data_IF_698267950305
#
_entry.id   IF_698267950305
#
_cell.length_a   1.000
_cell.length_b   1.000
_cell.length_c   1.000
_cell.angle_alpha   90.00
_cell.angle_beta   90.00
_cell.angle_gamma   90.00
#
_symmetry.space_group_name_H-M   'P 1'
#
loop_
_entity.id
_entity.type
_entity.pdbx_description
1 polymer ?
#
# COMPACT_ATOMS: atom_id res chain seq x y z
N UNK A 1 -29.26 9.35 -0.47
CA UNK A 1 -30.06 8.54 -0.01
C UNK A 1 -29.75 7.72 1.42
N UNK A 2 -31.60 7.88 2.21
CA UNK A 2 -31.06 7.37 3.40
C UNK A 2 -31.20 6.35 3.86
N UNK A 3 -29.81 5.99 4.75
CA UNK A 3 -29.63 4.97 5.56
C UNK A 3 -30.97 4.69 6.41
N UNK A 4 -31.87 3.59 6.00
CA UNK A 4 -33.19 3.02 6.47
C UNK A 4 -32.10 1.95 7.32
N UNK A 5 -32.49 2.49 9.01
CA UNK A 5 -31.80 1.37 9.49
C UNK A 5 -32.59 -0.10 9.70
N UNK A 6 -31.88 -1.14 10.53
CA UNK A 6 -32.74 -2.15 10.09
C UNK A 6 -33.80 -2.57 11.12
N UNK A 7 -34.77 -3.04 10.86
CA UNK A 7 -35.92 -3.26 12.15
C UNK A 7 -35.21 -4.44 12.80
N UNK A 8 -35.26 -4.01 14.04
CA UNK A 8 -35.02 -4.90 15.36
C UNK A 8 -35.00 -6.55 15.31
N UNK A 9 -36.23 -6.72 14.51
CA UNK A 9 -36.13 -8.43 14.39
C UNK A 9 -35.24 -8.91 13.62
N UNK A 10 -34.89 -8.13 12.82
CA UNK A 10 -34.04 -8.79 11.30
C UNK A 10 -32.69 -9.11 12.25
N UNK A 11 -32.27 -8.05 13.26
CA UNK A 11 -30.96 -8.44 13.81
C UNK A 11 -30.86 -10.15 14.97
N UNK A 12 -32.32 -10.04 15.59
CA UNK A 12 -32.54 -11.19 16.21
C UNK A 12 -32.71 -12.38 15.40
N UNK A 13 -33.07 -12.06 14.36
CA UNK A 13 -33.39 -13.39 13.59
C UNK A 13 -31.68 -13.79 12.77
N UNK A 14 -30.64 -12.62 12.56
CA UNK A 14 -29.30 -13.60 12.24
C UNK A 14 -28.37 -13.89 13.29
N UNK A 15 -28.73 -13.40 14.71
CA UNK A 15 -28.35 -13.90 16.11
C UNK A 15 -28.74 -14.92 16.03
N UNK A 16 -30.13 -15.45 16.11
CA UNK A 16 -30.67 -16.55 16.19
C UNK A 16 -30.48 -17.68 15.21
N UNK A 17 -29.99 -17.71 14.32
CA UNK A 17 -29.38 -18.20 12.82
C UNK A 17 -27.77 -18.34 13.31
N UNK A 18 -27.21 -17.36 13.43
CA UNK A 18 -25.97 -17.80 14.23
C UNK A 18 -25.56 -18.60 15.41
N UNK A 19 -26.18 -18.39 16.38
CA UNK A 19 -26.43 -20.06 17.39
C UNK A 19 -26.88 -21.04 16.91
N UNK A 20 -27.97 -21.21 16.00
CA UNK A 20 -28.37 -22.10 15.70
C UNK A 20 -27.43 -23.12 14.77
N UNK A 21 -26.49 -22.59 14.25
CA UNK A 21 -25.77 -23.01 13.11
C UNK A 21 -23.79 -23.38 13.30
N UNK A 22 -23.64 -22.72 14.81
CA UNK A 22 -22.23 -22.96 15.77
C UNK A 22 -22.55 -23.16 17.20
N UNK A 23 -23.43 -24.57 16.71
CA UNK A 23 -24.01 -25.10 18.19
C UNK A 23 -22.64 -25.35 19.23
N UNK A 24 -22.48 -24.20 20.33
CA UNK A 24 -21.64 -24.38 21.31
C UNK A 24 -19.91 -24.91 21.61
N UNK A 25 -19.82 -25.15 20.27
CA UNK A 25 -17.91 -25.22 20.43
C UNK A 25 -17.10 -23.86 19.91
N UNK A 26 -16.88 -23.56 20.81
CA UNK A 26 -16.13 -22.37 20.68
C UNK A 26 -15.14 -21.94 19.40
N UNK A 27 -14.79 -23.30 18.74
CA UNK A 27 -13.82 -23.14 17.86
C UNK A 27 -14.85 -22.90 16.73
N UNK A 28 -16.26 -23.55 16.25
CA UNK A 28 -17.06 -23.12 15.07
C UNK A 28 -17.99 -22.35 14.68
N UNK A 29 -17.56 -20.94 16.26
CA UNK A 29 -18.48 -20.23 16.57
C UNK A 29 -17.55 -18.82 16.03
N UNK A 30 -15.86 -19.13 16.52
CA UNK A 30 -14.95 -18.17 15.94
C UNK A 30 -14.49 -18.29 14.37
N UNK A 31 -14.85 -19.63 13.96
CA UNK A 31 -14.90 -19.39 12.36
C UNK A 31 -15.51 -18.53 11.65
N UNK A 32 -17.01 -18.94 12.01
CA UNK A 32 -18.40 -18.07 11.55
C UNK A 32 -18.24 -16.91 11.95
N UNK A 33 -17.92 -16.67 13.06
CA UNK A 33 -17.79 -14.81 13.10
C UNK A 33 -16.36 -14.29 12.36
N UNK A 34 -15.40 -14.91 12.35
CA UNK A 34 -14.35 -15.12 11.58
C UNK A 34 -15.01 -14.40 10.03
N UNK A 35 -15.06 -15.28 9.51
CA UNK A 35 -15.53 -15.48 7.80
C UNK A 35 -17.13 -14.31 7.67
N UNK A 36 -18.09 -14.13 8.41
CA UNK A 36 -19.08 -13.11 8.01
C UNK A 36 -18.39 -11.47 8.18
N UNK A 37 -17.47 -11.49 9.25
CA UNK A 37 -16.67 -10.26 9.67
C UNK A 37 -15.79 -9.83 8.54
N UNK A 38 -14.83 -10.86 7.24
CA UNK A 38 -14.48 -10.83 6.66
C UNK A 38 -14.73 -10.21 5.45
N UNK A 39 -16.04 -11.38 5.12
CA UNK A 39 -17.05 -10.71 4.15
C UNK A 39 -17.54 -9.30 3.91
N UNK A 40 -17.74 -8.72 5.30
CA UNK A 40 -18.39 -7.63 5.20
C UNK A 40 -17.44 -6.30 5.27
N UNK A 41 -15.97 -6.46 5.14
CA UNK A 41 -14.76 -5.62 4.82
C UNK A 41 -14.29 -5.98 3.64
N UNK A 42 -14.19 -7.00 2.84
CA UNK A 42 -13.78 -7.73 2.01
C UNK A 42 -13.66 -6.43 0.50
N UNK A 43 -12.53 -6.52 -0.22
CA UNK A 43 -13.06 -5.05 -1.42
C UNK A 43 -13.87 -5.31 -2.77
N UNK A 44 -13.52 -7.30 -2.63
CA UNK A 44 -14.01 -8.15 -4.09
C UNK A 44 -14.49 -9.47 -2.88
N UNK A 45 -15.46 -9.88 -4.01
CA UNK A 45 -15.80 -11.29 -3.51
C UNK A 45 -14.72 -12.17 -3.43
N UNK A 46 -14.73 -13.29 -2.22
CA UNK A 46 -13.85 -13.96 -1.90
C UNK A 46 -14.00 -15.43 -2.89
N UNK A 47 -13.51 -16.23 -3.36
CA UNK A 47 -13.10 -17.32 -3.52
C UNK A 47 -13.27 -18.23 -2.72
N UNK A 48 -14.08 -19.88 -2.71
CA UNK A 48 -14.20 -20.65 -1.59
C UNK A 48 -13.16 -20.43 -1.01
N UNK A 49 -12.14 -20.97 -1.30
CA UNK A 49 -10.98 -21.01 -0.65
C UNK A 49 -10.05 -20.15 -0.45
N UNK A 50 -9.76 -18.92 -1.10
CA UNK A 50 -9.71 -17.66 -0.23
C UNK A 50 -10.33 -17.34 1.57
N UNK A 51 -11.57 -17.16 1.43
CA UNK A 51 -12.52 -17.19 2.40
C UNK A 51 -11.29 -17.99 3.49
N UNK A 52 -11.66 -19.46 3.37
CA UNK A 52 -11.23 -20.71 4.22
C UNK A 52 -9.50 -20.39 4.57
N UNK A 53 -8.86 -19.86 3.94
CA UNK A 53 -7.34 -20.03 4.47
C UNK A 53 -7.77 -18.99 5.25
N UNK A 54 -8.12 -17.26 4.67
CA UNK A 54 -8.10 -16.67 5.71
C UNK A 54 -8.55 -16.87 7.60
N UNK A 55 -9.81 -16.96 6.83
CA UNK A 55 -10.00 -17.50 8.43
C UNK A 55 -9.50 -18.68 9.04
N UNK A 56 -9.26 -19.85 8.43
CA UNK A 56 -8.14 -20.68 9.32
C UNK A 56 -6.85 -20.00 9.60
N UNK A 57 -6.02 -18.81 8.90
CA UNK A 57 -4.70 -18.15 9.31
C UNK A 57 -5.47 -17.37 10.44
N UNK A 58 -6.55 -16.63 10.72
CA UNK A 58 -6.89 -16.01 11.76
C UNK A 58 -6.95 -16.72 13.18
N UNK A 59 -7.97 -17.67 12.70
CA UNK A 59 -8.54 -18.75 14.12
C UNK A 59 -7.23 -19.91 14.65
N UNK A 60 -6.08 -20.40 13.17
CA UNK A 60 -5.86 -21.02 13.90
C UNK A 60 -4.33 -20.00 14.99
N UNK A 61 -3.64 -20.89 15.85
CA UNK A 61 -2.12 -20.17 16.53
C UNK A 61 -1.09 -21.13 16.15
N UNK A 62 0.07 -20.22 16.20
CA UNK A 62 1.45 -20.66 15.40
C UNK A 62 1.65 -21.22 14.06
N UNK A 63 0.96 -20.69 13.57
CA UNK A 63 0.79 -20.88 11.78
C UNK A 63 1.97 -19.93 11.28
N UNK A 64 3.36 -20.73 11.12
CA UNK A 64 4.68 -20.01 10.41
C UNK A 64 4.19 -20.51 8.64
N UNK A 65 3.80 -21.52 8.46
CA UNK A 65 4.34 -22.22 7.00
C UNK A 65 2.98 -22.08 6.42
N UNK A 66 3.10 -22.07 4.58
CA UNK A 66 2.06 -22.47 3.57
C UNK A 66 1.31 -23.66 3.86
N UNK A 67 2.40 -24.75 4.06
CA UNK A 67 1.86 -26.55 4.58
C UNK A 67 1.44 -26.13 5.58
N UNK A 68 1.60 -25.78 6.85
CA UNK A 68 0.83 -26.01 7.90
C UNK A 68 -0.53 -25.16 7.81
N UNK A 69 -0.43 -24.40 7.40
CA UNK A 69 -1.82 -23.65 7.14
C UNK A 69 -2.91 -24.73 6.07
N UNK A 70 -2.34 -25.58 5.03
CA UNK A 70 -3.10 -26.05 4.28
C UNK A 70 -3.92 -27.42 4.85
N UNK A 71 -3.22 -28.03 5.85
CA UNK A 71 -3.14 -28.99 7.16
C UNK A 71 -4.53 -28.99 7.49
N UNK A 72 -4.48 -27.27 8.11
CA UNK A 72 -6.11 -26.65 8.96
C UNK A 72 -6.97 -26.81 7.88
N UNK A 73 -7.05 -26.07 7.10
CA UNK A 73 -7.88 -25.46 5.92
C UNK A 73 -8.74 -26.69 5.80
N UNK A 74 -10.41 -26.32 6.57
CA UNK A 74 -11.09 -27.32 6.06
C UNK A 74 -12.70 -26.16 4.92
N UNK A 75 -12.98 -26.59 4.16
CA UNK A 75 -13.55 -25.34 3.54
C UNK A 75 -14.74 -26.01 3.69
N UNK A 76 -15.45 -27.04 3.81
CA UNK A 76 -16.28 -27.86 3.48
C UNK A 76 -17.05 -27.25 4.95
N UNK A 77 -16.65 -27.77 5.92
CA UNK A 77 -17.00 -27.10 7.37
C UNK A 77 -17.27 -26.00 7.29
N UNK A 78 -16.42 -24.79 7.25
CA UNK A 78 -16.81 -23.08 6.66
C UNK A 78 -17.97 -23.15 5.95
N UNK A 79 -18.10 -23.43 4.73
CA UNK A 79 -18.82 -23.36 3.90
C UNK A 79 -20.65 -23.87 4.26
N UNK A 80 -20.61 -24.92 5.14
CA UNK A 80 -21.43 -25.26 5.78
C UNK A 80 -22.19 -24.87 6.91
N UNK A 81 -21.34 -24.03 7.58
CA UNK A 81 -21.66 -23.05 8.74
C UNK A 81 -22.21 -21.64 8.41
N UNK A 82 -21.49 -20.75 7.05
CA UNK A 82 -21.74 -19.88 6.87
C UNK A 82 -22.87 -19.96 5.97
N UNK A 83 -23.31 -20.69 5.01
CA UNK A 83 -24.60 -21.42 3.81
C UNK A 83 -25.54 -20.02 3.87
N UNK A 84 -26.02 -20.42 5.72
CA UNK A 84 -27.34 -19.45 5.63
C UNK A 84 -27.02 -17.60 5.64
N UNK A 85 -25.71 -17.07 5.12
CA UNK A 85 -25.59 -15.78 5.28
C UNK A 85 -24.94 -15.14 4.05
N UNK A 86 -24.76 -16.39 2.85
CA UNK A 86 -23.88 -15.69 1.25
C UNK A 86 -25.52 -16.29 0.41
N UNK A 87 -24.75 -15.56 -0.20
CA UNK A 87 -25.41 -15.43 -1.65
C UNK A 87 -25.42 -16.71 -2.43
N UNK A 88 -26.11 -17.30 -3.27
CA UNK A 88 -25.86 -18.52 -4.34
C UNK A 88 -24.77 -19.06 -4.47
N UNK A 89 -23.57 -20.49 -4.07
CA UNK A 89 -22.57 -20.18 -4.38
C UNK A 89 -22.06 -21.61 -4.95
N UNK A 90 -21.15 -22.15 -6.11
CA UNK A 90 -21.42 -22.89 -7.00
C UNK A 90 -20.24 -23.85 -6.04
N UNK A 91 -20.58 -24.93 -5.52
CA UNK A 91 -19.34 -25.76 -5.00
C UNK A 91 -18.47 -26.37 -5.93
N UNK A 92 -19.02 -26.11 -7.23
CA UNK A 92 -17.75 -26.94 -8.02
C UNK A 92 -16.35 -26.45 -8.48
N UNK A 93 -16.40 -24.87 -8.39
CA UNK A 93 -15.42 -24.13 -8.52
C UNK A 93 -15.13 -23.94 -7.25
N UNK A 94 -13.52 -23.80 -6.50
CA UNK A 94 -13.49 -23.66 -5.70
C UNK A 94 -12.91 -22.40 -5.66
N UNK A 95 -12.62 -21.95 -6.74
CA UNK A 95 -11.44 -20.88 -6.98
C UNK A 95 -12.22 -19.35 -7.51
N UNK A 96 -13.76 -19.86 -7.91
CA UNK A 96 -14.19 -18.66 -8.32
C UNK A 96 -15.07 -17.60 -7.37
N UNK A 97 -14.38 -16.40 -7.69
CA UNK A 97 -15.15 -14.86 -6.74
C UNK A 97 -15.97 -15.01 -6.56
N UNK A 98 -16.81 -15.74 -5.59
CA UNK A 98 -18.55 -15.51 -5.39
C UNK A 98 -19.10 -15.66 -4.01
N UNK A 99 -18.53 -15.42 -3.09
CA UNK A 99 -18.35 -15.67 -1.64
C UNK A 99 -18.41 -14.22 -1.13
N UNK A 100 -19.81 -14.22 -1.00
CA UNK A 100 -20.38 -12.17 -0.61
C UNK A 100 -21.82 -12.59 -0.03
N UNK A 101 -22.00 -11.68 1.34
CA UNK A 101 -23.14 -11.47 2.00
C UNK A 101 -24.13 -11.87 1.26
N UNK A 102 -25.42 -12.05 1.66
CA UNK A 102 -26.64 -11.77 0.90
C UNK A 102 -27.05 -10.68 0.69
N UNK A 103 -26.78 -10.40 1.87
CA UNK A 103 -27.64 -8.81 2.02
C UNK A 103 -26.44 -7.66 2.43
N UNK A 104 -26.72 -6.33 2.01
CA UNK A 104 -25.73 -5.26 2.52
C UNK A 104 -26.10 -4.86 4.00
N UNK A 105 -27.68 -5.27 3.74
CA UNK A 105 -27.97 -4.55 5.48
C UNK A 105 -27.19 -5.48 6.65
N UNK A 106 -27.44 -7.13 6.14
CA UNK A 106 -26.07 -7.90 7.08
C UNK A 106 -25.14 -7.00 7.22
N UNK A 107 -23.92 -6.79 6.35
CA UNK A 107 -22.78 -5.96 6.40
C UNK A 107 -22.61 -4.99 7.20
N UNK A 108 -23.84 -3.86 7.13
CA UNK A 108 -23.87 -2.70 8.02
C UNK A 108 -24.48 -3.31 9.87
N UNK A 109 -25.01 -4.15 9.58
CA UNK A 109 -25.11 -4.82 10.69
C UNK A 109 -23.96 -5.30 11.56
N UNK A 110 -23.10 -6.16 10.92
CA UNK A 110 -21.95 -6.65 11.48
C UNK A 110 -21.14 -5.54 11.90
N UNK A 111 -20.96 -4.78 10.94
CA UNK A 111 -20.23 -3.29 11.15
C UNK A 111 -20.69 -2.45 12.26
N UNK A 112 -21.62 -2.32 12.37
CA UNK A 112 -22.44 -1.72 13.55
C UNK A 112 -22.26 -2.30 14.87
N UNK A 113 -22.27 -3.89 15.03
CA UNK A 113 -22.01 -4.84 16.47
C UNK A 113 -20.58 -5.03 16.39
N UNK A 114 -19.63 -4.83 15.71
CA UNK A 114 -18.30 -4.90 15.51
C UNK A 114 -17.94 -3.32 16.47
N UNK A 115 -18.66 -2.17 15.91
CA UNK A 115 -18.30 -1.36 16.66
C UNK A 115 -18.52 -0.76 17.93
N UNK A 116 -19.68 -1.46 18.58
CA UNK A 116 -20.51 -1.54 19.87
C UNK A 116 -19.47 -2.18 20.62
N UNK A 117 -19.22 -3.45 20.45
CA UNK A 117 -18.59 -3.96 20.99
C UNK A 117 -17.05 -3.57 21.75
N UNK A 118 -16.79 -2.44 20.66
CA UNK A 118 -15.54 -2.24 21.50
C UNK A 118 -15.67 -0.53 22.37
N UNK A 119 -16.83 -0.32 22.38
CA UNK A 119 -16.98 0.70 23.05
C UNK A 119 -17.27 0.27 24.64
N UNK A 120 -17.65 -0.99 25.00
CA UNK A 120 -17.45 -1.50 26.43
C UNK A 120 -15.99 -2.15 26.72
N UNK A 121 -15.66 -1.67 27.95
CA UNK A 121 -14.41 -2.45 28.26
C UNK A 121 -13.61 -3.40 28.82
N UNK A 122 -15.25 -3.99 29.55
CA UNK A 122 -15.58 -5.23 30.68
C UNK A 122 -15.82 -6.14 29.71
N UNK A 123 -15.75 -6.39 28.66
CA UNK A 123 -16.01 -8.06 27.61
C UNK A 123 -13.99 -8.85 27.49
N UNK A 124 -14.06 -9.17 28.43
CA UNK A 124 -12.89 -9.67 29.23
C UNK A 124 -12.70 -11.20 27.84
N UNK A 125 -13.07 -10.96 26.97
CA UNK A 125 -12.61 -11.86 25.71
C UNK A 125 -11.59 -11.70 24.83
N UNK A 126 -10.73 -12.97 24.48
CA UNK A 126 -9.40 -12.56 24.11
C UNK A 126 -8.72 -12.37 22.87
N UNK A 127 -9.54 -12.26 22.25
CA UNK A 127 -9.37 -11.88 20.35
C UNK A 127 -10.24 -10.47 19.84
N UNK A 128 -11.58 -10.43 20.46
CA UNK A 128 -12.28 -9.50 20.02
C UNK A 128 -11.98 -7.64 20.73
N UNK A 129 -10.88 -7.99 21.61
CA UNK A 129 -10.52 -6.47 21.81
C UNK A 129 -9.20 -6.21 21.04
N UNK A 130 -8.38 -6.89 20.15
CA UNK A 130 -6.79 -6.95 20.12
C UNK A 130 -7.11 -5.79 18.77
N UNK A 131 -8.15 -5.98 18.25
CA UNK A 131 -8.54 -5.45 16.68
C UNK A 131 -9.26 -3.76 17.04
N UNK A 132 -9.10 -2.55 16.82
CA UNK A 132 -9.78 -1.73 17.10
C UNK A 132 -10.99 -1.22 15.80
N UNK A 133 -10.56 -1.46 14.78
CA UNK A 133 -11.52 -1.60 13.10
C UNK A 133 -11.45 -2.76 12.82
N UNK A 134 -11.93 -3.28 12.01
CA UNK A 134 -12.55 -3.93 10.84
C UNK A 134 -11.29 -3.82 9.66
N UNK A 135 -11.12 -2.94 9.27
CA UNK A 135 -9.87 -2.82 8.27
C UNK A 135 -8.61 -3.59 9.29
N UNK A 136 -8.53 -3.12 10.40
CA UNK A 136 -7.08 -3.59 11.09
C UNK A 136 -7.03 -5.56 10.97
N UNK A 137 -8.25 -5.73 11.38
CA UNK A 137 -8.42 -7.56 11.49
C UNK A 137 -7.72 -8.05 9.97
N UNK A 138 -8.39 -7.27 8.75
CA UNK A 138 -8.16 -8.11 7.75
C UNK A 138 -7.10 -7.55 7.28
N UNK A 139 -6.22 -6.58 7.51
CA UNK A 139 -4.98 -5.85 7.30
C UNK A 139 -4.01 -6.96 7.96
N UNK A 140 -4.20 -7.29 8.97
CA UNK A 140 -3.41 -8.21 10.23
C UNK A 140 -3.32 -9.44 9.30
N UNK A 141 -4.56 -10.01 8.86
CA UNK A 141 -4.45 -11.80 8.63
C UNK A 141 -3.44 -11.69 6.94
N UNK A 142 -4.11 -10.36 6.02
CA UNK A 142 -3.12 -10.29 5.13
C UNK A 142 -1.82 -10.08 5.20
N UNK A 143 -1.20 -9.48 6.11
CA UNK A 143 0.21 -9.06 6.65
C UNK A 143 0.91 -10.55 7.23
N UNK A 144 0.25 -10.83 7.91
CA UNK A 144 0.73 -12.17 8.71
C UNK A 144 0.60 -13.54 7.18
N UNK A 145 -0.28 -13.59 6.51
CA UNK A 145 -0.06 -14.49 5.34
C UNK A 145 1.19 -14.08 4.65
N UNK A 146 1.24 -13.31 4.26
CA UNK A 146 2.42 -12.48 3.54
C UNK A 146 3.71 -12.62 4.44
N UNK A 147 3.58 -12.98 5.73
CA UNK A 147 5.18 -13.97 6.44
C UNK A 147 5.27 -15.47 6.80
N UNK A 148 3.90 -15.73 5.88
CA UNK A 148 4.76 -17.00 5.90
C UNK A 148 5.64 -17.41 5.32
N UNK A 149 6.46 -18.39 5.50
CA UNK A 149 7.91 -18.81 5.56
C UNK A 149 8.11 -18.83 4.17
N UNK A 150 7.27 -19.94 3.30
CA UNK A 150 7.82 -19.71 2.24
C UNK A 150 7.57 -19.09 0.23
N UNK A 151 7.04 -17.69 1.38
CA UNK A 151 6.90 -16.14 0.37
C UNK A 151 8.11 -15.23 0.71
N UNK A 152 8.78 -15.90 1.69
CA UNK A 152 10.06 -15.69 1.83
C UNK A 152 11.26 -16.08 1.31
N UNK A 153 10.88 -17.16 0.66
CA UNK A 153 12.31 -18.43 -0.03
C UNK A 153 11.71 -18.08 -1.24
N UNK A 154 10.44 -19.07 -1.94
CA UNK A 154 9.86 -18.80 -2.94
C UNK A 154 10.01 -18.00 -3.95
N UNK A 155 9.85 -17.70 -5.11
CA UNK A 155 9.75 -16.74 -5.99
C UNK A 155 8.10 -16.95 -6.31
N UNK A 156 7.63 -15.94 -6.70
CA UNK A 156 6.36 -15.93 -7.78
C UNK A 156 6.57 -16.21 -9.17
N UNK A 157 8.03 -15.88 -9.71
CA UNK A 157 8.47 -15.67 -10.70
C UNK A 157 9.81 -16.60 -11.07
N UNK A 158 10.34 -16.59 -11.79
CA UNK A 158 11.82 -16.83 -12.24
C UNK A 158 12.58 -15.99 -12.79
N UNK A 159 13.80 -15.60 -12.48
CA UNK A 159 14.22 -14.26 -13.96
C UNK A 159 14.14 -14.50 -14.73
N UNK A 160 13.96 -15.88 -15.76
CA UNK A 160 13.80 -15.97 -16.61
C UNK A 160 12.35 -16.13 -17.21
N UNK A 161 11.81 -16.09 -16.10
CA UNK A 161 9.98 -15.70 -16.56
C UNK A 161 9.60 -14.48 -16.43
N UNK A 162 10.45 -13.87 -15.69
CA UNK A 162 10.21 -12.15 -15.57
C UNK A 162 10.88 -11.70 -17.38
N UNK A 163 11.82 -11.88 -17.51
CA UNK A 163 12.41 -11.47 -18.80
C UNK A 163 11.38 -12.19 -19.72
N UNK A 164 10.99 -13.28 -20.16
CA UNK A 164 9.60 -14.05 -21.03
C UNK A 164 8.84 -13.37 -20.99
N UNK A 165 8.21 -12.86 -19.69
CA UNK A 165 7.05 -11.87 -19.55
C UNK A 165 7.50 -10.77 -20.42
N UNK A 166 8.44 -10.24 -20.62
CA UNK A 166 8.85 -8.62 -21.30
C UNK A 166 8.88 -8.86 -22.69
N UNK A 167 9.28 -10.44 -22.92
CA UNK A 167 8.73 -10.52 -24.39
C UNK A 167 7.61 -10.27 -25.36
N UNK A 168 7.81 -10.54 -26.52
CA UNK A 168 6.61 -10.12 -27.37
C UNK A 168 5.45 -11.44 -27.28
N UNK A 169 3.85 -11.69 -26.33
CA UNK A 169 3.74 -13.22 -27.01
C UNK A 169 3.44 -13.59 -27.50
N UNK A 170 3.42 -14.66 -27.88
CA UNK A 170 3.32 -15.69 -29.16
C UNK A 170 2.11 -15.50 -30.03
N UNK A 171 1.25 -14.97 -29.75
CA UNK A 171 0.00 -14.30 -30.62
C UNK A 171 0.59 -13.41 -31.38
N UNK A 172 1.39 -12.65 -30.90
CA UNK A 172 2.21 -10.91 -31.65
C UNK A 172 3.38 -11.37 -32.11
N UNK A 173 3.49 -12.89 -32.50
CA UNK A 173 4.77 -12.85 -33.22
C UNK A 173 4.77 -13.17 -35.10
N UNK A 174 3.55 -13.27 -35.16
CA UNK A 174 3.22 -14.25 -36.43
C UNK A 174 1.28 -13.31 -36.61
N UNK A 175 1.12 -12.18 -36.24
CA UNK A 175 0.53 -11.25 -36.29
C UNK A 175 0.93 -9.80 -36.91
N UNK A 176 1.37 -9.39 -38.38
CA UNK A 176 2.20 -8.28 -38.51
C UNK A 176 1.01 -6.94 -38.54
N UNK A 177 0.34 -7.04 -38.70
CA UNK A 177 -1.12 -6.48 -38.75
C UNK A 177 -1.36 -5.91 -36.96
N UNK A 178 -1.23 -6.23 -36.13
CA UNK A 178 -1.89 -5.25 -34.78
C UNK A 178 -0.94 -5.14 -33.48
N UNK A 179 -0.63 -4.35 -33.28
CA UNK A 179 0.21 -3.26 -32.51
C UNK A 179 -0.68 -4.50 -31.37
N UNK A 180 0.27 -4.67 -29.85
CA UNK A 180 0.00 -4.96 -28.93
C UNK A 180 -0.67 -4.43 -28.43
N UNK A 181 -2.06 -4.93 -27.92
CA UNK A 181 -3.46 -4.77 -26.99
C UNK A 181 -3.10 -3.29 -26.25
N UNK A 182 -2.64 -1.98 -26.55
CA UNK A 182 -2.56 -1.24 -25.45
C UNK A 182 -3.56 -0.97 -25.27
N UNK A 183 -3.41 -1.04 -23.41
CA UNK A 183 -4.09 -0.61 -22.46
C UNK A 183 -5.35 0.76 -23.40
N UNK A 184 -6.52 0.73 -23.11
CA UNK A 184 -7.28 2.22 -23.28
C UNK A 184 -7.74 2.41 -22.31
N UNK A 185 -7.98 4.12 -21.92
CA UNK A 185 -8.87 4.39 -20.88
C UNK A 185 -9.69 4.15 -21.14
N UNK A 186 -10.76 3.35 -22.21
CA UNK A 186 -12.67 2.83 -22.17
C UNK A 186 -12.83 1.35 -21.81
N UNK A 187 -11.47 0.07 -21.69
CA UNK A 187 -11.47 -0.98 -21.37
C UNK A 187 -11.25 -1.20 -19.64
N UNK A 188 -11.96 -2.15 -19.49
CA UNK A 188 -11.61 -2.44 -17.71
C UNK A 188 -10.36 -3.29 -18.30
N UNK A 189 -9.25 -3.70 -17.01
CA UNK A 189 -8.79 -4.42 -16.16
C UNK A 189 -8.57 -5.84 -16.85
N UNK A 190 -9.83 -6.11 -16.44
CA UNK A 190 -10.46 -7.88 -16.64
C UNK A 190 -10.44 -7.91 -18.13
N UNK A 191 -11.29 -6.86 -18.77
CA UNK A 191 -11.94 -7.42 -20.48
C UNK A 191 -9.63 -7.03 -21.05
N UNK A 192 -8.98 -6.12 -20.81
CA UNK A 192 -7.53 -6.26 -21.29
C UNK A 192 -7.07 -7.79 -20.52
N UNK A 193 -6.93 -8.38 -19.80
CA UNK A 193 -6.21 -9.57 -19.34
C UNK A 193 -7.35 -11.18 -19.91
N UNK A 194 -8.47 -10.47 -20.49
CA UNK A 194 -9.08 -11.59 -20.44
C UNK A 194 -7.96 -13.19 -21.29
N UNK A 195 -8.06 -12.60 -22.80
CA UNK A 195 -6.83 -13.60 -23.25
C UNK A 195 -5.58 -13.73 -23.31
N UNK A 196 -4.90 -13.04 -21.68
CA UNK A 196 -4.19 -13.09 -21.51
C UNK A 196 -3.52 -14.38 -20.90
N UNK A 197 -2.30 -14.93 -21.29
CA UNK A 197 -1.55 -15.98 -20.47
C UNK A 197 -1.55 -15.73 -18.42
N UNK A 198 -1.80 -16.31 -18.08
CA UNK A 198 -2.08 -16.29 -16.48
C UNK A 198 -1.56 -17.67 -15.81
N UNK A 199 -0.79 -16.93 -14.73
CA UNK A 199 0.14 -17.94 -13.65
C UNK A 199 -0.89 -18.29 -12.46
N UNK A 200 -0.36 -19.74 -11.72
CA UNK A 200 -0.92 -19.59 -10.62
C UNK A 200 0.27 -19.59 -9.23
N UNK A 201 0.00 -18.79 -8.81
CA UNK A 201 0.56 -18.57 -7.28
C UNK A 201 0.75 -20.16 -6.69
N UNK A 202 -0.27 -20.76 -6.74
CA UNK A 202 -0.63 -21.57 -5.78
C UNK A 202 0.42 -23.35 -6.06
N UNK A 203 0.41 -23.10 -7.71
CA UNK A 203 1.38 -24.26 -8.15
C UNK A 203 2.99 -23.65 -7.56
N UNK A 204 3.08 -22.27 -7.04
CA UNK A 204 4.39 -22.32 -6.67
C UNK A 204 4.88 -22.66 -4.98
N UNK A 205 3.40 -23.28 -4.35
CA UNK A 205 3.13 -23.81 -3.28
C UNK A 205 3.22 -21.94 -2.12
N UNK A 206 2.65 -20.79 -2.99
CA UNK A 206 2.13 -19.82 -2.34
C UNK A 206 0.69 -19.86 -1.32
N UNK A 207 0.01 -21.00 -1.66
CA UNK A 207 -1.39 -21.04 -1.00
C UNK A 207 -2.59 -20.37 -1.60
N UNK A 208 -3.59 -20.28 -1.39
CA UNK A 208 -4.72 -20.08 -2.54
C UNK A 208 -5.21 -18.68 -1.38
N UNK A 209 -4.73 -17.67 -0.79
CA UNK A 209 -4.77 -16.56 -0.28
C UNK A 209 -3.92 -15.68 -0.43
N UNK A 210 -2.75 -15.89 -1.42
CA UNK A 210 -1.46 -14.70 -1.74
C UNK A 210 -1.95 -13.56 -2.64
N UNK A 211 -2.69 -14.18 -3.30
CA UNK A 211 -3.21 -13.43 -4.34
C UNK A 211 -3.85 -11.82 -3.63
N UNK A 212 -5.19 -12.50 -2.91
CA UNK A 212 -5.73 -11.33 -2.16
C UNK A 212 -4.61 -10.49 -1.39
N UNK A 213 -4.28 -11.51 -0.55
CA UNK A 213 -3.31 -10.88 0.56
C UNK A 213 -2.41 -9.64 0.34
N UNK A 214 -1.36 -9.93 -1.04
CA UNK A 214 -0.96 -9.38 -1.88
C UNK A 214 -1.30 -7.39 -2.39
N UNK A 215 -2.43 -8.04 -2.81
CA UNK A 215 -3.26 -6.39 -3.87
C UNK A 215 -3.83 -6.14 -2.97
N UNK A 216 -4.84 -6.57 -1.66
CA UNK A 216 -5.22 -5.76 -0.69
C UNK A 216 -4.78 -4.82 0.21
N UNK A 217 -4.03 -5.67 1.08
CA UNK A 217 -3.75 -5.30 2.26
C UNK A 217 -2.51 -3.43 2.06
N UNK A 218 -2.48 -2.69 1.06
CA UNK A 218 -1.75 -1.85 0.76
C UNK A 218 -3.23 -0.79 0.97
N UNK A 219 -4.28 -1.67 0.70
CA UNK A 219 -5.69 -0.80 0.50
C UNK A 219 -6.16 -0.75 2.14
N UNK A 220 -6.09 -1.95 2.72
CA UNK A 220 -6.35 -2.03 4.36
C UNK A 220 -4.99 -0.52 5.03
N UNK A 221 -4.26 -0.93 4.90
CA UNK A 221 -2.98 -0.15 5.40
C UNK A 221 -3.26 1.59 5.48
N UNK A 222 -3.82 2.01 4.10
CA UNK A 222 -4.45 3.33 4.14
C UNK A 222 -5.40 3.81 5.05
N UNK A 223 -6.16 2.75 5.46
CA UNK A 223 -7.56 3.33 6.34
C UNK A 223 -7.21 2.84 7.51
N UNK A 224 -6.05 1.98 8.34
CA UNK A 224 -6.13 1.80 9.29
C UNK A 224 -5.59 3.35 10.56
N UNK A 225 -5.90 3.59 11.49
CA UNK A 225 -5.07 4.62 12.41
C UNK A 225 -4.20 4.16 13.27
N UNK A 226 -3.63 4.68 14.17
CA UNK A 226 -2.32 3.76 14.84
C UNK A 226 -2.81 2.90 15.30
N UNK A 227 -3.29 1.56 15.02
CA UNK A 227 -3.88 0.30 16.51
C UNK A 227 -2.21 -0.59 16.52
N UNK A 228 -2.58 -1.44 17.35
CA UNK A 228 -1.66 -2.41 18.00
C UNK A 228 -1.35 -3.47 16.62
N UNK A 229 -2.32 -3.48 15.77
CA UNK A 229 -2.10 -4.41 14.60
C UNK A 229 -1.91 -4.36 13.03
N UNK A 230 -1.38 -4.95 12.41
CA UNK A 230 -0.35 -5.05 12.33
C UNK A 230 0.85 -4.96 13.51
N UNK A 231 1.70 -5.20 13.75
CA UNK A 231 2.65 -4.43 14.68
C UNK A 231 3.52 -3.99 13.37
N UNK A 232 4.53 -2.97 14.05
CA UNK A 232 5.37 -2.12 12.68
C UNK A 232 6.62 -3.18 12.65
N UNK A 233 7.05 -4.23 13.33
CA UNK A 233 8.04 -5.00 12.99
C UNK A 233 7.31 -6.14 11.80
N UNK A 234 6.10 -6.29 11.56
CA UNK A 234 5.79 -7.02 10.67
C UNK A 234 5.67 -5.98 9.06
N UNK A 235 5.45 -5.26 9.29
CA UNK A 235 5.21 -4.22 8.42
C UNK A 235 6.68 -4.16 7.62
N UNK A 236 7.34 -4.05 8.47
CA UNK A 236 9.46 -3.87 8.43
C UNK A 236 9.38 -5.02 7.27
N UNK A 237 9.98 -6.36 8.22
CA UNK A 237 9.74 -7.45 7.69
C UNK A 237 9.35 -7.61 6.40
N UNK A 238 8.43 -7.60 6.18
CA UNK A 238 7.60 -7.59 4.33
C UNK A 238 7.89 -6.68 4.05
N UNK A 239 8.15 -5.29 3.91
CA UNK A 239 8.38 -4.33 2.96
C UNK A 239 10.50 -4.02 3.03
N UNK A 240 11.28 -5.13 3.69
CA UNK A 240 12.45 -4.99 4.05
C UNK A 240 13.17 -5.18 2.94
N UNK A 241 13.90 -3.95 2.83
CA UNK A 241 14.79 -3.89 1.38
C UNK A 241 15.23 -4.92 1.20
N UNK A 242 16.02 -4.89 -0.65
CA UNK A 242 16.30 -6.04 -0.93
C UNK A 242 15.60 -7.53 -0.60
N UNK A 243 14.39 -7.51 -0.10
CA UNK A 243 13.95 -8.88 0.30
C UNK A 243 13.04 -9.72 -0.54
N UNK A 244 12.83 -10.90 -0.80
CA UNK A 244 11.69 -11.88 -1.53
C UNK A 244 10.80 -11.54 -1.01
N UNK A 245 10.41 -11.04 0.14
CA UNK A 245 9.05 -10.36 0.50
C UNK A 245 8.58 -9.54 -0.43
N UNK A 246 9.00 -8.19 -0.11
CA UNK A 246 9.16 -7.29 -1.01
C UNK A 246 8.56 -7.24 -2.19
N UNK A 247 10.16 -8.55 -3.19
CA UNK A 247 9.52 -8.78 -4.29
C UNK A 247 8.75 -9.32 -4.74
N UNK A 248 8.02 -10.74 -4.18
CA UNK A 248 7.04 -10.99 -4.45
C UNK A 248 5.67 -10.64 -4.29
N UNK A 249 5.54 -9.20 -2.97
CA UNK A 249 4.37 -8.78 -3.20
C UNK A 249 4.39 -7.83 -4.38
N UNK A 250 5.16 -7.53 -4.65
CA UNK A 250 5.42 -5.85 -5.72
C UNK A 250 4.99 -6.72 -7.17
N UNK A 251 5.67 -7.93 -7.42
CA UNK A 251 5.34 -8.99 -8.56
C UNK A 251 3.70 -9.16 -8.74
N UNK A 252 3.68 -9.53 -7.62
CA UNK A 252 2.00 -10.19 -7.44
C UNK A 252 1.20 -8.82 -7.59
N UNK A 253 1.29 -7.81 -6.56
CA UNK A 253 0.60 -6.35 -6.98
C UNK A 253 0.41 -5.65 -8.46
N UNK A 254 1.59 -5.79 -9.01
CA UNK A 254 1.45 -5.01 -10.50
C UNK A 254 0.76 -6.18 -11.08
N UNK A 255 -0.20 -7.26 -10.62
CA UNK A 255 -0.92 -8.37 -11.67
C UNK A 255 -2.15 -8.55 -10.95
N UNK A 256 -2.99 -8.37 -10.12
CA UNK A 256 -3.98 -8.71 -9.51
C UNK A 256 -4.62 -10.02 -9.99
N UNK A 257 -4.78 -9.89 -11.15
CA UNK A 257 -5.38 -10.94 -12.31
C UNK A 257 -4.96 -11.95 -12.67
N UNK A 258 -3.60 -12.10 -11.95
CA UNK A 258 -2.49 -12.92 -12.45
C UNK A 258 -2.53 -12.96 -14.18
N UNK A 259 -2.20 -12.42 -15.10
CA UNK A 259 -1.66 -11.92 -16.15
C UNK A 259 -0.67 -12.10 -15.87
N UNK A 260 0.57 -12.91 -16.74
CA UNK A 260 1.86 -12.76 -17.58
C UNK A 260 2.20 -11.40 -17.38
N UNK A 261 1.81 -10.39 -18.29
CA UNK A 261 2.59 -8.83 -18.40
C UNK A 261 1.78 -8.19 -17.35
N UNK A 262 2.64 -6.95 -16.60
CA UNK A 262 2.04 -6.28 -15.52
C UNK A 262 1.20 -5.65 -16.22
N UNK A 263 0.30 -4.79 -15.36
CA UNK A 263 -0.69 -4.04 -15.25
C UNK A 263 0.14 -2.31 -15.27
N UNK A 264 1.17 -1.97 -14.91
CA UNK A 264 2.36 -1.22 -14.11
C UNK A 264 3.54 -1.21 -13.81
N UNK A 265 4.82 -0.57 -14.16
CA UNK A 265 5.99 -0.72 -13.82
C UNK A 265 5.74 -0.19 -11.79
N UNK A 266 6.56 -1.37 -11.58
CA UNK A 266 6.80 -1.24 -10.02
C UNK A 266 7.81 -1.93 -9.79
N UNK A 267 9.05 -1.45 -9.49
CA UNK A 267 10.64 -2.13 -9.11
C UNK A 267 11.00 -2.29 -7.77
N UNK A 268 10.24 -3.85 -7.16
CA UNK A 268 10.83 -3.54 -5.42
C UNK A 268 12.51 -3.07 -5.19
N UNK A 269 13.15 -2.93 -5.55
CA UNK A 269 14.67 -2.47 -5.57
C UNK A 269 14.37 -0.80 -5.19
N UNK A 270 13.75 0.04 -5.40
CA UNK A 270 13.22 1.49 -5.03
C UNK A 270 12.57 1.82 -3.72
N UNK A 271 12.21 0.57 -3.53
CA UNK A 271 11.69 0.40 -2.21
C UNK A 271 11.47 -0.34 -0.76
N UNK A 272 11.44 0.50 0.27
CA UNK A 272 11.79 0.43 1.40
C UNK A 272 10.13 0.45 2.49
N UNK A 273 10.58 -0.07 3.95
CA UNK A 273 9.34 -0.14 4.59
C UNK A 273 8.84 1.83 4.63
N UNK A 274 9.80 2.50 4.82
CA UNK A 274 9.35 3.56 4.77
C UNK A 274 8.85 3.98 3.54
N UNK A 275 9.58 3.92 2.48
CA UNK A 275 8.29 4.30 0.74
C UNK A 275 7.66 3.70 1.23
N UNK A 276 7.19 2.64 1.42
CA UNK A 276 5.77 2.16 1.01
C UNK A 276 4.82 2.38 2.20
N UNK A 277 5.05 3.00 3.42
CA UNK A 277 4.70 3.46 4.18
C UNK A 277 4.19 4.95 3.79
N UNK A 278 5.11 5.70 3.43
CA UNK A 278 4.93 6.97 2.54
C UNK A 278 3.68 6.90 1.70
N UNK A 279 4.00 5.86 0.60
CA UNK A 279 3.14 5.42 -0.59
C UNK A 279 1.72 5.03 0.04
N UNK A 280 1.49 4.28 0.89
CA UNK A 280 0.18 3.49 1.07
C UNK A 280 -0.30 3.44 2.31
N UNK A 281 0.18 3.60 3.17
CA UNK A 281 -0.06 3.77 4.55
C UNK A 281 -0.34 5.12 5.07
N UNK A 282 -1.48 5.07 6.06
CA UNK A 282 -2.14 6.13 6.53
C UNK A 282 -1.14 7.47 7.06
N UNK A 283 -1.57 8.53 7.19
CA UNK A 283 -0.64 9.72 8.15
C UNK A 283 -0.64 9.13 9.54
N UNK A 284 -1.29 8.55 10.30
CA UNK A 284 -0.82 8.06 11.53
C UNK A 284 0.16 7.21 11.34
N UNK A 285 -0.02 5.95 10.27
CA UNK A 285 1.17 5.16 10.20
C UNK A 285 2.33 5.00 9.79
N UNK A 286 2.22 6.51 8.81
CA UNK A 286 3.78 6.91 8.72
C UNK A 286 4.04 7.73 10.01
N UNK A 287 3.65 8.73 10.65
CA UNK A 287 4.22 9.20 12.33
C UNK A 287 3.92 8.17 13.00
N UNK A 288 3.91 6.83 13.37
CA UNK A 288 4.51 5.90 14.03
C UNK A 288 5.68 5.49 13.37
N UNK A 289 5.67 5.01 11.76
CA UNK A 289 6.79 4.41 11.46
C UNK A 289 8.02 5.50 11.67
N UNK A 290 7.84 6.63 11.56
CA UNK A 290 9.12 7.43 11.79
C UNK A 290 9.31 7.94 13.31
N UNK A 291 8.61 7.33 14.27
CA UNK A 291 8.57 6.95 15.40
C UNK A 291 8.99 6.16 16.72
N UNK A 292 9.02 5.17 15.80
CA UNK A 292 9.22 3.54 16.65
C UNK A 292 10.30 2.67 15.44
N UNK A 293 10.47 2.81 14.53
CA UNK A 293 11.42 2.21 13.52
C UNK A 293 12.82 2.45 14.25
N UNK A 294 13.56 1.61 13.80
CA UNK A 294 14.94 1.83 13.70
C UNK A 294 15.33 1.40 12.58
N UNK A 295 15.45 2.59 11.87
CA UNK A 295 16.25 2.93 10.58
C UNK A 295 17.97 2.71 10.37
N UNK A 296 18.74 2.10 11.94
CA UNK A 296 19.79 1.55 10.84
C UNK A 296 19.73 -0.39 11.13
N UNK A 297 18.58 -0.33 11.48
CA UNK A 297 19.02 -1.96 11.33
C UNK A 297 18.94 -2.89 10.46
N UNK A 298 19.14 -2.49 9.24
CA UNK A 298 19.61 -2.72 7.36
C UNK A 298 18.22 -3.32 6.96
N UNK A 299 16.83 -2.83 7.66
CA UNK A 299 15.85 -3.12 6.60
C UNK A 299 15.83 -1.99 5.85
N UNK A 300 15.91 -0.83 5.93
CA UNK A 300 15.71 0.03 5.21
C UNK A 300 16.50 0.56 4.14
N UNK A 301 16.50 1.17 2.60
CA UNK A 301 17.62 1.63 2.04
C UNK A 301 18.85 2.85 2.22
N UNK A 302 19.74 3.19 2.15
CA UNK A 302 20.49 3.51 1.89
C UNK A 302 20.15 5.22 1.41
N UNK A 303 20.07 6.36 2.55
CA UNK A 303 19.14 7.86 2.11
C UNK A 303 17.64 7.01 1.91
N UNK A 304 16.99 6.27 3.20
CA UNK A 304 15.18 5.90 3.25
C UNK A 304 14.61 6.86 2.83
N UNK A 305 14.81 8.19 3.28
CA UNK A 305 14.01 9.21 3.43
C UNK A 305 14.23 10.03 2.21
N UNK A 306 15.13 10.03 1.49
CA UNK A 306 14.96 10.44 -0.17
C UNK A 306 14.48 9.72 -1.16
N UNK A 307 14.61 8.27 -0.71
CA UNK A 307 13.97 7.48 -1.77
C UNK A 307 12.54 7.40 -1.22
N UNK A 308 12.18 7.85 -0.45
CA UNK A 308 10.71 7.59 0.20
C UNK A 308 9.73 9.11 -0.08
N UNK A 309 10.63 10.21 -0.27
CA UNK A 309 10.51 11.61 -0.79
C UNK A 309 10.00 11.72 -2.62
N UNK A 310 11.09 10.39 -3.34
CA UNK A 310 11.41 10.75 -4.46
C UNK A 310 9.61 9.41 -4.83
N UNK A 311 9.30 8.44 -4.05
CA UNK A 311 7.95 7.99 -4.55
C UNK A 311 7.01 8.76 -4.22
N UNK A 312 7.14 9.77 -3.31
CA UNK A 312 5.50 10.32 -3.35
C UNK A 312 5.68 11.12 -4.08
N UNK A 313 6.92 11.81 -4.96
CA UNK A 313 7.22 13.06 -5.78
C UNK A 313 6.59 12.20 -7.33
N UNK A 314 6.91 10.85 -7.41
CA UNK A 314 6.05 10.07 -8.39
C UNK A 314 4.80 9.94 -8.61
N UNK A 315 4.43 9.11 -7.08
CA UNK A 315 3.42 8.92 -7.06
C UNK A 315 1.90 8.88 -5.68
N UNK A 316 2.62 9.37 -5.25
CA UNK A 316 1.77 9.45 -3.70
C UNK A 316 1.75 11.26 -3.01
N UNK A 317 1.20 11.32 -2.17
CA UNK A 317 0.13 12.52 -1.80
C UNK A 317 1.27 13.62 -1.32
N UNK A 318 1.44 14.84 -1.66
CA UNK A 318 2.88 15.60 -1.51
C UNK A 318 2.57 16.49 -0.33
N UNK A 319 1.66 16.14 0.56
CA UNK A 319 1.34 16.77 1.68
C UNK A 319 2.31 16.01 2.68
N UNK A 320 2.94 14.36 2.29
CA UNK A 320 3.41 13.77 3.20
C UNK A 320 5.02 14.39 3.08
N UNK A 321 5.43 15.27 2.17
CA UNK A 321 6.85 15.62 2.04
C UNK A 321 7.54 16.25 3.48
N UNK A 322 6.01 17.23 3.75
CA UNK A 322 6.20 17.79 5.14
C UNK A 322 6.44 17.29 6.14
N UNK A 323 6.07 16.02 6.57
CA UNK A 323 6.34 15.33 7.42
C UNK A 323 7.65 14.56 7.76
N UNK A 324 8.28 13.72 6.38
CA UNK A 324 9.52 13.06 6.47
C UNK A 324 10.73 14.37 6.18
N UNK A 325 10.17 15.70 5.75
CA UNK A 325 10.99 17.25 6.37
C UNK A 325 11.81 17.24 7.35
N UNK A 326 10.28 17.43 8.12
CA UNK A 326 10.65 18.05 9.29
C UNK A 326 10.94 17.01 10.26
N UNK A 327 11.24 15.57 9.99
CA UNK A 327 11.77 14.64 11.17
C UNK A 327 12.67 15.01 11.56
N UNK A 328 13.05 15.12 13.07
CA UNK A 328 14.48 15.10 13.28
C UNK A 328 15.42 14.04 13.01
N UNK A 329 15.14 12.80 12.88
CA UNK A 329 16.26 11.85 12.62
C UNK A 329 16.40 12.03 11.44
N UNK A 330 15.59 11.96 10.17
CA UNK A 330 15.48 11.53 9.16
C UNK A 330 16.01 12.70 8.41
N UNK A 331 15.09 13.75 8.42
CA UNK A 331 14.58 15.33 7.56
C UNK A 331 16.50 15.59 7.03
N UNK A 332 17.44 15.79 7.65
CA UNK A 332 18.80 15.76 7.12
C UNK A 332 19.08 15.15 5.92
N UNK A 333 18.62 14.06 5.74
CA UNK A 333 18.95 13.60 4.30
C UNK A 333 18.35 14.44 3.24
N UNK A 334 17.50 15.55 3.54
CA UNK A 334 16.30 15.70 2.58
C UNK A 334 16.61 17.55 2.68
N UNK A 335 17.25 17.88 3.73
CA UNK A 335 17.59 19.34 3.85
C UNK A 335 18.89 19.91 3.11
N UNK A 336 18.80 19.65 1.84
CA UNK A 336 20.11 19.71 1.01
C UNK A 336 19.86 20.34 -0.55
N UNK A 337 20.53 20.68 -0.93
CA UNK A 337 20.48 20.89 -2.44
C UNK A 337 20.23 19.92 -3.46
N UNK A 338 20.70 18.72 -3.33
CA UNK A 338 20.48 17.72 -3.96
C UNK A 338 18.96 17.14 -3.96
N UNK A 339 18.36 17.51 -2.57
CA UNK A 339 16.57 17.08 -2.96
C UNK A 339 15.75 18.30 -3.57
N UNK A 340 16.45 19.52 -3.55
CA UNK A 340 15.62 20.48 -4.51
C UNK A 340 15.73 20.47 -6.16
N UNK A 341 16.65 20.01 -6.23
CA UNK A 341 17.36 19.19 -7.51
C UNK A 341 16.72 18.19 -7.91
N UNK A 342 16.34 17.21 -7.23
CA UNK A 342 15.41 15.99 -7.29
C UNK A 342 13.64 16.22 -7.51
N UNK A 343 12.99 17.42 -6.86
CA UNK A 343 11.99 18.20 -6.86
C UNK A 343 11.70 18.31 -8.55
N UNK A 344 12.94 19.48 -8.65
CA UNK A 344 12.85 19.99 -10.09
C UNK A 344 12.44 19.42 -11.18
N UNK A 345 13.71 17.94 -10.84
CA UNK A 345 14.03 17.27 -12.03
C UNK A 345 12.22 16.38 -12.19
N UNK A 346 11.60 15.87 -10.81
CA UNK A 346 10.38 15.27 -11.13
C UNK A 346 8.86 16.36 -11.78
N UNK A 347 9.53 17.29 -11.28
CA UNK A 347 8.60 18.57 -11.55
C UNK A 347 8.34 18.73 -13.68
N UNK A 348 9.77 18.56 -13.69
CA UNK A 348 9.97 18.81 -15.02
C UNK A 348 9.61 17.16 -16.23
N UNK A 349 9.76 16.08 -15.44
CA UNK A 349 9.57 15.01 -15.61
C UNK A 349 8.09 14.60 -15.50
N UNK A 350 7.49 15.18 -14.89
CA UNK A 350 5.80 15.05 -14.84
C UNK A 350 5.41 15.97 -15.87
N UNK A 351 4.91 14.78 -16.86
CA UNK A 351 3.91 14.56 -18.33
C UNK A 351 2.30 14.98 -17.53
N UNK A 352 2.55 14.90 -16.80
CA UNK A 352 0.43 14.91 -16.29
C UNK A 352 0.41 15.69 -15.63
N UNK A 353 -0.29 16.79 -15.37
CA UNK A 353 -0.30 17.95 -14.50
C UNK A 353 -0.87 17.40 -12.94
N UNK A 354 -0.16 17.28 -12.54
CA UNK A 354 -0.53 17.37 -11.09
C UNK A 354 -0.88 18.29 -10.23
N UNK A 355 -1.92 18.20 -9.58
CA UNK A 355 -2.25 19.17 -9.02
C UNK A 355 -1.46 20.21 -7.72
N UNK A 356 -0.88 19.05 -7.21
CA UNK A 356 -0.58 19.50 -6.13
C UNK A 356 1.25 20.00 -5.63
N UNK A 357 2.06 20.11 -6.63
CA UNK A 357 3.04 20.99 -6.72
C UNK A 357 3.46 21.71 -5.58
N UNK A 358 2.51 22.65 -5.06
CA UNK A 358 2.69 23.35 -4.12
C UNK A 358 3.55 23.28 -2.70
N UNK A 359 3.01 21.72 -2.49
CA UNK A 359 3.60 21.10 -0.90
C UNK A 359 5.13 21.02 -0.88
N UNK A 360 5.28 20.80 -2.04
CA UNK A 360 6.91 20.52 -2.53
C UNK A 360 7.66 21.74 -2.73
N UNK A 361 7.20 22.70 -3.10
CA UNK A 361 7.80 23.85 -3.22
C UNK A 361 7.32 24.41 -2.03
N UNK A 362 6.77 24.67 -0.91
CA UNK A 362 6.70 25.18 0.53
C UNK A 362 8.23 24.50 1.26
N UNK A 363 8.59 23.80 1.11
CA UNK A 363 9.90 23.52 1.74
C UNK A 363 11.10 24.43 1.51
N UNK A 364 11.13 25.21 0.46
CA UNK A 364 11.94 26.04 0.40
C UNK A 364 11.88 27.01 1.30
N UNK A 365 10.59 26.99 1.51
CA UNK A 365 10.30 28.55 2.84
C UNK A 365 11.34 28.23 4.02
N UNK A 366 11.11 26.82 4.48
CA UNK A 366 11.55 26.00 5.61
C UNK A 366 13.24 25.99 5.74
N UNK A 367 13.72 26.31 4.45
CA UNK A 367 14.94 26.27 4.23
C UNK A 367 16.15 27.49 3.92
N UNK A 368 15.25 28.74 4.05
CA UNK A 368 16.12 29.81 3.67
C UNK A 368 17.33 30.38 4.28
N UNK A 369 17.19 29.84 5.67
CA UNK A 369 18.40 30.14 6.70
C UNK A 369 19.50 28.84 6.32
N UNK A 370 19.46 28.17 6.52
CA UNK A 370 19.91 27.14 6.26
C UNK A 370 20.69 26.95 4.82
N UNK A 371 19.93 27.14 3.74
CA UNK A 371 20.83 27.72 2.44
C UNK A 371 21.73 28.86 2.47
N UNK A 372 21.23 29.42 3.32
CA UNK A 372 22.12 30.92 3.74
C UNK A 372 23.55 30.59 4.15
N UNK A 373 23.36 29.89 5.18
CA UNK A 373 24.39 29.35 6.19
C UNK A 373 25.66 28.34 5.27
N UNK A 374 24.77 27.59 4.55
CA UNK A 374 25.26 26.25 3.27
C UNK A 374 25.46 27.17 1.88
N UNK A 375 25.18 28.30 1.63
CA UNK A 375 26.01 28.29 0.32
C UNK A 375 25.41 27.90 -0.77
N UNK A 376 24.05 27.34 -1.22
CA UNK A 376 23.59 26.87 -2.35
C UNK A 376 23.02 27.33 -2.57
N UNK A 377 21.96 28.55 -2.40
CA UNK A 377 20.96 29.40 -3.05
C UNK A 377 20.86 29.85 -4.51
N UNK A 378 21.76 30.31 -4.53
CA UNK A 378 22.38 30.79 -5.72
C UNK A 378 22.23 29.77 -6.76
N UNK A 379 23.14 28.83 -6.36
CA UNK A 379 22.86 27.40 -7.11
C UNK A 379 21.73 26.58 -7.54
N UNK A 380 20.60 26.43 -6.33
CA UNK A 380 19.68 26.42 -6.60
C UNK A 380 18.63 26.91 -7.57
N UNK A 381 18.59 28.60 -7.31
CA UNK A 381 18.02 29.76 -8.30
C UNK A 381 18.25 28.89 -9.62
N UNK A 382 19.77 28.83 -10.62
CA UNK A 382 20.36 28.70 -11.31
C UNK A 382 19.44 27.35 -12.19
N UNK A 383 19.69 26.60 -11.11
CA UNK A 383 18.97 24.85 -11.51
C UNK A 383 17.54 25.30 -11.76
N UNK A 384 16.79 25.73 -11.17
CA UNK A 384 15.51 26.37 -10.81
C UNK A 384 15.17 27.33 -13.09
N UNK A 385 16.04 28.05 -12.82
CA UNK A 385 15.96 29.10 -14.25
C UNK A 385 16.35 28.23 -15.34
N UNK A 386 17.58 27.46 -15.35
CA UNK A 386 17.68 26.04 -16.39
C UNK A 386 17.08 25.78 -16.60
N UNK A 387 16.01 24.87 -15.40
CA UNK A 387 15.28 23.78 -15.45
C UNK A 387 13.73 24.58 -16.72
N UNK A 388 13.29 25.77 -16.35
CA UNK A 388 12.02 26.53 -16.72
C UNK A 388 11.72 26.21 -15.30
N UNK A 389 11.71 26.02 -14.35
CA UNK A 389 11.17 25.88 -12.92
C UNK A 389 10.58 27.14 -12.63
N UNK A 390 9.43 27.98 -12.82
CA UNK A 390 8.84 28.95 -12.53
C UNK A 390 8.80 29.45 -11.10
N UNK A 391 8.14 28.30 -10.38
CA UNK A 391 7.68 28.28 -9.34
C UNK A 391 8.53 28.50 -7.97
N UNK A 392 9.61 27.77 -8.49
CA UNK A 392 10.78 27.77 -7.70
C UNK A 392 11.78 28.70 -7.46
N UNK A 393 11.52 29.75 -9.09
CA UNK A 393 12.99 30.76 -8.92
C UNK A 393 11.74 31.69 -8.78
N UNK A 394 10.45 31.93 -8.77
CA UNK A 394 9.68 32.88 -8.10
C UNK A 394 9.54 32.91 -6.91
N UNK A 395 9.83 31.77 -6.24
CA UNK A 395 9.54 31.72 -4.55
C UNK A 395 10.99 32.31 -4.05
N UNK A 396 12.28 31.99 -4.38
CA UNK A 396 13.48 32.25 -4.06
C UNK A 396 13.54 33.97 -3.82
N UNK A 397 12.89 34.43 -5.59
CA UNK A 397 13.29 36.06 -5.66
C UNK A 397 12.28 36.35 -4.59
N UNK A 398 10.55 36.56 -4.03
CA UNK A 398 10.31 36.50 -3.61
C UNK A 398 10.36 36.53 -2.20
N UNK A 399 11.33 35.37 -1.32
CA UNK A 399 11.85 35.43 -0.47
C UNK A 399 13.11 36.27 -0.21
N UNK A 400 13.74 36.59 -1.10
CA UNK A 400 15.21 37.53 -1.12
C UNK A 400 14.39 39.03 -1.31
N UNK A 401 13.25 39.04 -1.34
CA UNK A 401 12.49 40.93 -0.89
C UNK A 401 12.55 41.07 0.67
N UNK A 402 12.66 40.06 1.34
CA UNK A 402 11.88 39.95 2.56
C UNK A 402 13.38 39.34 3.86
N UNK A 403 13.85 38.46 2.68
CA UNK A 403 15.46 38.14 3.61
C UNK A 403 16.47 38.81 2.99
N UNK A 404 17.58 39.39 3.78
CA UNK A 404 18.67 40.15 3.14
C UNK A 404 20.11 39.06 2.99
N UNK A 405 19.98 38.22 3.98
CA UNK A 405 20.78 37.10 3.51
C UNK A 405 20.82 36.01 2.53
N UNK A 406 19.39 35.95 2.09
CA UNK A 406 19.44 35.24 0.94
C UNK A 406 18.97 36.44 -0.32
N UNK A 407 18.79 37.93 -0.29
CA UNK A 407 19.14 38.78 -1.04
C UNK A 407 20.77 38.35 -1.52
N UNK A 408 21.45 38.39 -0.62
CA UNK A 408 23.01 38.32 -0.71
C UNK A 408 23.85 37.01 -1.24
N UNK A 409 23.04 35.87 -0.84
CA UNK A 409 23.13 35.21 -1.61
C UNK A 409 23.18 34.80 -2.78
N UNK A 410 21.86 35.15 -3.52
CA UNK A 410 21.19 34.83 -4.56
C UNK A 410 22.34 35.81 -5.70
N UNK A 411 22.73 37.17 -4.91
CA UNK A 411 23.45 37.78 -5.47
C UNK A 411 24.76 37.54 -5.67
N UNK A 412 25.49 36.57 -5.01
CA UNK A 412 27.09 36.19 -4.54
C UNK A 412 27.70 36.15 -6.55
N UNK A 413 27.34 35.42 -7.20
CA UNK A 413 28.18 36.39 -8.34
C UNK A 413 28.11 37.05 -8.99
N UNK A 414 27.09 37.95 -8.80
CA UNK A 414 27.46 39.60 -9.36
C UNK A 414 28.61 40.63 -8.44
N UNK A 415 28.92 40.02 -7.61
CA UNK A 415 29.82 40.56 -6.15
C UNK A 415 31.47 40.17 -6.42
N UNK A 416 31.51 38.89 -7.18
CA UNK A 416 32.68 38.63 -7.65
C UNK A 416 33.28 38.48 -9.06
N UNK A 417 32.09 39.18 -10.13
CA UNK A 417 32.76 39.77 -11.43
C UNK A 417 33.76 41.11 -10.64
N UNK A 418 34.91 40.48 -11.43
CA UNK A 418 36.28 42.21 -11.31
C UNK A 418 34.99 43.47 -11.88
N UNK A 419 35.35 44.41 -11.22
CA UNK A 419 34.90 45.61 -11.49
C UNK A 419 35.74 46.17 -12.47
N UNK A 420 35.07 45.96 -13.57
CA UNK A 420 35.99 46.46 -14.89
C UNK A 420 36.17 47.65 -14.93
N UNK A 421 37.56 48.02 -14.73
CA UNK A 421 37.80 49.88 -14.24
C UNK A 421 37.18 50.39 -15.92
N UNK A 422 36.54 51.42 -15.45
CA UNK A 422 36.27 52.72 -16.67
C UNK A 422 37.12 52.97 -17.34
N UNK A 423 37.42 52.48 -18.88
CA UNK A 423 38.49 53.34 -19.98
C UNK A 423 38.59 54.68 -19.70
N UNK A 424 39.44 55.34 -19.26
CA UNK A 424 40.13 56.56 -19.26
C UNK A 424 40.08 57.10 -20.71
#
# INVERSE_FOLDING_TARGET
>A
MDTIPLPDQVSELYNDLLSRCAPDEHKDWGLAITALKLLAITRRPFSILELSWAVTLHTAHHVTTVDDLSKLVDHKKLMSIIQPFIADVELDDLRKYQVQLIDESLKDLIKKKWATNHSNPDASGDDGQRYRSAEALILDICVRYLLLEEIGVKLVFSEEQIAISELPQASDLFNDEKDPVKYNSHCSWEAWEEDMTRFNPTERGLGEFFVYASCYWPEYYRLVTAEALPSLASIEKLCQADSNRIRNWTQQNRRPGCAMPPRFPFDSQLYDPLSITCLYGSVDMLHVMLRDSDFDNGNFLKMTATKAADQILQWGDMSRLRILFLDPRLGHQLRNLEFFRLIIRRWRESSVSRPDWEDAFALIDLMTDQMVQQQWGYELWCIAASAGCAPVAQRLLSGARHNDGLRRELLREFSLMPQVAPLK
#
